data_IF_677330569983
#
_entry.id   IF_677330569983
#
_cell.length_a   1.000
_cell.length_b   1.000
_cell.length_c   1.000
_cell.angle_alpha   90.00
_cell.angle_beta   90.00
_cell.angle_gamma   90.00
#
_symmetry.space_group_name_H-M   'P 1'
#
loop_
_entity.id
_entity.type
_entity.pdbx_description
1 polymer ?
#
# COMPACT_ATOMS: atom_id res chain seq x y z
N UNK A 1 7.71 1.72 -0.90
CA UNK A 1 8.24 2.67 0.85
C UNK A 1 7.06 2.06 1.12
N UNK A 2 6.91 1.49 2.48
CA UNK A 2 5.87 1.18 3.48
C UNK A 2 6.04 1.84 4.64
N UNK A 3 5.48 3.25 5.26
CA UNK A 3 5.14 3.42 6.31
C UNK A 3 4.60 3.31 7.78
N UNK A 4 6.23 2.77 8.59
CA UNK A 4 5.51 2.46 9.65
C UNK A 4 5.46 3.60 11.10
N UNK A 5 4.55 3.33 11.86
CA UNK A 5 4.30 4.69 12.89
C UNK A 5 4.13 4.28 14.32
N UNK A 6 5.60 4.60 14.75
CA UNK A 6 5.63 4.43 16.19
C UNK A 6 4.97 5.21 17.05
N UNK A 7 4.73 4.82 17.63
CA UNK A 7 4.63 6.11 19.07
C UNK A 7 5.34 6.18 20.50
N UNK A 8 6.18 6.82 20.42
CA UNK A 8 6.54 6.64 21.70
C UNK A 8 5.76 7.36 22.78
N UNK A 9 5.05 6.64 24.15
CA UNK A 9 4.63 6.93 25.05
C UNK A 9 5.54 6.85 26.24
N UNK A 10 5.61 8.53 26.20
CA UNK A 10 6.08 8.90 27.37
C UNK A 10 5.04 10.11 28.15
N UNK A 11 4.41 9.02 29.85
CA UNK A 11 3.37 9.51 30.37
C UNK A 11 4.40 10.39 31.35
N UNK A 12 3.53 11.74 31.19
CA UNK A 12 3.86 12.78 31.85
C UNK A 12 3.68 13.97 31.44
N UNK A 13 2.70 14.77 30.78
CA UNK A 13 2.42 16.50 30.57
C UNK A 13 0.82 16.81 30.24
N UNK A 14 0.11 17.13 31.42
CA UNK A 14 -1.47 17.53 31.62
C UNK A 14 -0.68 19.01 30.18
N UNK A 15 -1.44 18.84 29.00
CA UNK A 15 -1.38 20.17 28.65
C UNK A 15 -1.40 19.50 26.79
N UNK A 16 -1.82 20.31 26.32
CA UNK A 16 -2.67 20.64 24.62
C UNK A 16 -1.38 20.25 24.03
N UNK A 17 -0.90 18.98 23.63
CA UNK A 17 0.40 18.50 23.00
C UNK A 17 -0.09 17.74 22.05
N UNK A 18 -0.73 17.71 20.70
CA UNK A 18 -0.55 16.91 19.92
C UNK A 18 0.74 15.86 20.03
N UNK A 19 0.76 15.34 20.73
CA UNK A 19 2.33 14.35 20.71
C UNK A 19 3.16 14.23 19.40
N UNK A 20 4.29 14.09 19.64
CA UNK A 20 4.95 13.57 18.30
C UNK A 20 5.41 12.42 17.84
N UNK A 21 4.42 12.27 16.90
CA UNK A 21 4.57 11.11 15.97
C UNK A 21 5.53 10.21 15.41
N UNK A 22 6.20 9.00 15.89
CA UNK A 22 7.40 9.14 15.15
C UNK A 22 6.99 8.34 13.69
N UNK A 23 7.58 8.35 12.75
CA UNK A 23 7.31 7.97 11.64
C UNK A 23 8.21 7.52 10.95
N UNK A 24 8.44 5.69 10.65
CA UNK A 24 10.03 4.97 10.19
C UNK A 24 8.79 4.45 8.87
N UNK A 25 9.84 5.08 8.36
CA UNK A 25 10.61 4.63 6.77
C UNK A 25 11.31 3.86 6.20
N UNK A 26 11.02 2.08 5.79
CA UNK A 26 12.17 1.93 5.53
C UNK A 26 11.76 0.97 4.01
N UNK A 27 13.10 0.60 3.22
CA UNK A 27 13.13 -0.01 2.23
C UNK A 27 13.19 -1.50 2.13
N UNK A 28 12.13 -2.21 1.73
CA UNK A 28 12.41 -3.86 1.71
C UNK A 28 13.55 -4.39 1.16
N UNK A 29 13.87 -5.53 2.00
CA UNK A 29 15.16 -5.98 1.35
C UNK A 29 15.08 -6.81 -0.25
N UNK A 30 16.32 -6.46 -0.87
CA UNK A 30 16.02 -6.80 -1.98
C UNK A 30 15.60 -5.04 -3.14
N UNK A 31 15.50 -3.65 -2.92
CA UNK A 31 15.13 -3.20 -3.19
C UNK A 31 15.45 -1.53 -2.34
N UNK A 32 15.59 -0.03 -3.09
CA UNK A 32 15.85 0.84 -2.94
C UNK A 32 17.52 1.02 -2.16
N UNK A 33 17.22 1.72 -0.77
CA UNK A 33 18.96 1.43 -0.30
C UNK A 33 18.98 0.13 0.36
N UNK A 34 18.09 -0.70 0.67
CA UNK A 34 18.34 -1.76 0.99
C UNK A 34 19.21 -2.53 0.43
N UNK A 35 19.64 -3.96 1.52
CA UNK A 35 20.60 -5.02 0.43
C UNK A 35 20.23 -5.35 -0.88
N UNK A 36 20.52 -5.12 -2.18
CA UNK A 36 20.29 -5.91 -3.43
C UNK A 36 20.83 -7.09 -3.71
N UNK A 37 20.04 -7.96 -3.95
CA UNK A 37 20.17 -9.44 -4.50
C UNK A 37 19.86 -9.95 -5.72
N UNK A 38 20.60 -9.34 -6.58
CA UNK A 38 20.06 -9.57 -8.48
C UNK A 38 20.26 -11.26 -8.30
N UNK A 39 20.91 -12.15 -8.03
CA UNK A 39 21.44 -13.01 -7.63
C UNK A 39 20.38 -14.10 -7.58
N UNK A 40 19.56 -14.01 -6.76
CA UNK A 40 18.61 -14.89 -6.00
C UNK A 40 16.95 -15.19 -7.11
N UNK A 41 17.28 -16.08 -7.02
CA UNK A 41 16.27 -17.17 -7.59
C UNK A 41 15.01 -16.50 -7.31
N UNK A 42 14.15 -16.71 -8.01
CA UNK A 42 12.30 -16.16 -7.57
C UNK A 42 12.01 -16.68 -6.28
N UNK A 43 12.30 -17.59 -5.83
CA UNK A 43 12.29 -18.55 -5.49
C UNK A 43 12.55 -18.39 -3.49
N UNK A 44 13.45 -17.02 -3.61
CA UNK A 44 13.89 -16.53 -2.70
C UNK A 44 13.21 -15.72 -1.95
N UNK A 45 12.56 -14.99 -3.03
CA UNK A 45 11.61 -13.64 -2.61
C UNK A 45 9.78 -14.26 -2.41
N UNK A 46 9.78 -14.35 -1.23
CA UNK A 46 8.87 -14.98 -0.32
C UNK A 46 8.27 -14.25 0.74
N UNK A 47 7.00 -14.55 0.68
CA UNK A 47 6.05 -13.42 2.09
C UNK A 47 7.06 -13.44 3.10
N UNK A 48 7.51 -14.85 3.85
CA UNK A 48 7.63 -15.25 5.01
C UNK A 48 9.11 -14.93 5.44
N UNK A 49 9.58 -14.13 4.12
CA UNK A 49 11.25 -13.94 4.17
C UNK A 49 10.60 -12.19 4.46
N UNK A 50 9.74 -11.63 4.02
CA UNK A 50 9.50 -10.09 4.24
C UNK A 50 8.51 -9.58 5.27
N UNK A 51 7.61 -10.89 5.77
CA UNK A 51 7.43 -10.86 7.40
C UNK A 51 8.45 -11.15 8.54
N UNK A 52 9.33 -11.74 8.35
CA UNK A 52 10.84 -11.79 9.25
C UNK A 52 11.61 -10.69 9.09
N UNK A 53 11.80 -9.67 8.01
CA UNK A 53 12.24 -8.21 8.10
C UNK A 53 11.44 -7.47 8.35
N UNK A 54 9.84 -7.39 8.69
CA UNK A 54 8.85 -6.47 9.49
C UNK A 54 8.91 -6.48 10.73
N UNK A 55 9.17 -8.05 11.16
CA UNK A 55 9.49 -8.80 12.19
C UNK A 55 10.76 -7.93 12.98
N UNK A 56 11.80 -8.14 12.45
CA UNK A 56 13.21 -7.94 12.59
C UNK A 56 13.12 -5.97 12.74
N UNK A 57 12.38 -5.41 11.94
CA UNK A 57 12.48 -4.03 12.09
C UNK A 57 11.71 -3.46 13.45
N UNK A 58 10.32 -4.10 13.56
CA UNK A 58 9.89 -4.02 15.23
C UNK A 58 10.73 -3.93 16.17
N UNK A 59 11.22 -4.92 15.95
CA UNK A 59 12.10 -5.91 17.32
C UNK A 59 13.32 -4.53 17.10
N UNK A 60 13.90 -4.31 16.11
CA UNK A 60 15.31 -2.99 16.24
C UNK A 60 15.14 -2.28 16.61
N UNK A 61 13.82 -1.32 16.17
CA UNK A 61 13.54 0.06 16.49
C UNK A 61 12.46 0.03 18.14
N UNK A 62 12.34 -1.37 18.66
CA UNK A 62 11.94 -1.50 20.20
C UNK A 62 10.24 -1.34 20.15
N UNK A 63 9.39 -1.55 19.46
CA UNK A 63 8.37 -1.20 18.98
C UNK A 63 6.96 -2.36 18.99
N UNK A 64 7.60 -3.35 19.44
CA UNK A 64 6.84 -4.23 19.25
C UNK A 64 5.06 -4.87 19.98
N UNK A 65 5.31 -3.57 21.25
CA UNK A 65 4.54 -3.53 22.35
C UNK A 65 3.40 -2.62 22.21
N UNK A 66 3.92 -1.51 21.08
CA UNK A 66 2.62 -0.57 20.68
C UNK A 66 3.34 -0.10 19.32
N UNK A 67 2.56 -0.31 18.36
CA UNK A 67 3.11 0.42 17.51
C UNK A 67 1.64 0.30 16.42
N UNK A 68 1.74 1.05 15.15
CA UNK A 68 0.54 1.35 14.43
C UNK A 68 1.59 0.82 12.74
N UNK A 69 0.72 0.73 11.78
CA UNK A 69 1.25 0.27 10.41
C UNK A 69 0.17 1.11 9.30
N UNK A 70 0.60 2.02 8.58
CA UNK A 70 0.50 1.84 7.43
C UNK A 70 1.02 1.49 6.26
N UNK A 71 0.11 0.46 5.64
CA UNK A 71 0.71 0.06 4.18
C UNK A 71 -0.11 0.24 2.90
N UNK A 72 0.50 0.50 2.03
CA UNK A 72 0.47 1.14 1.11
C UNK A 72 0.50 0.09 0.09
N UNK A 73 -0.25 -0.26 -0.88
CA UNK A 73 -0.47 -1.15 -2.56
C UNK A 73 -0.12 -2.40 -2.08
N UNK A 74 1.39 -2.93 -2.60
CA UNK A 74 1.75 -4.00 -1.97
C UNK A 74 2.15 -4.68 -0.66
N UNK A 75 2.15 -3.54 0.18
CA UNK A 75 2.37 -3.19 1.71
C UNK A 75 1.08 -3.82 2.28
N UNK A 76 -0.26 -3.54 2.03
CA UNK A 76 -1.38 -4.13 2.15
C UNK A 76 -1.41 -5.33 2.08
N UNK A 77 -1.37 -5.95 1.14
CA UNK A 77 -0.48 -7.72 1.18
C UNK A 77 0.04 -7.91 2.28
N UNK A 78 1.59 -7.65 2.57
CA UNK A 78 2.07 -8.45 3.36
C UNK A 78 2.01 -8.06 4.81
N UNK A 79 1.77 -6.78 5.01
CA UNK A 79 1.06 -6.66 6.33
C UNK A 79 -0.26 -7.63 6.68
N UNK A 80 -1.08 -7.83 6.12
CA UNK A 80 -2.31 -8.73 6.50
C UNK A 80 -2.11 -10.16 6.48
N UNK A 81 -0.68 -10.71 5.59
CA UNK A 81 -0.29 -11.96 6.15
C UNK A 81 0.69 -11.88 7.24
N UNK A 82 1.22 -10.78 7.47
CA UNK A 82 1.54 -10.91 8.89
C UNK A 82 0.81 -11.02 10.05
N UNK A 83 0.00 -9.93 10.17
CA UNK A 83 -1.31 -10.06 11.24
C UNK A 83 -2.04 -11.49 10.97
N UNK A 84 -2.36 -11.77 9.91
CA UNK A 84 -3.14 -13.40 9.90
C UNK A 84 -2.02 -14.00 10.72
N UNK A 85 -0.82 -14.23 10.27
CA UNK A 85 0.10 -15.28 10.50
C UNK A 85 0.90 -15.12 12.12
N UNK A 86 0.93 -13.81 13.12
CA UNK A 86 1.26 -13.74 13.58
C UNK A 86 0.37 -13.01 14.99
N UNK A 87 -0.95 -12.56 14.68
CA UNK A 87 -1.81 -11.92 15.02
C UNK A 87 -1.10 -10.91 16.17
N UNK A 88 -0.25 -10.11 16.02
CA UNK A 88 0.78 -9.00 16.84
C UNK A 88 -0.15 -8.22 17.89
N UNK A 89 0.15 -8.96 19.08
CA UNK A 89 -0.88 -8.04 20.29
C UNK A 89 0.19 -6.52 20.24
N UNK A 90 1.10 -6.11 19.92
CA UNK A 90 1.46 -4.54 20.14
C UNK A 90 0.57 -4.05 18.88
N UNK A 91 0.25 -4.52 17.99
CA UNK A 91 -0.55 -3.87 16.85
C UNK A 91 -1.90 -3.23 17.57
N UNK A 92 -1.58 -1.67 17.10
CA UNK A 92 -3.33 -0.74 17.68
C UNK A 92 -3.66 -0.32 16.59
N UNK A 93 -3.73 -0.18 15.47
CA UNK A 93 -4.15 0.67 14.41
C UNK A 93 -3.57 0.27 13.12
N UNK A 94 -4.02 -0.07 11.88
CA UNK A 94 -3.68 -0.50 10.46
C UNK A 94 -4.49 0.44 9.72
N UNK A 95 -3.56 1.28 8.87
CA UNK A 95 -4.03 1.70 7.66
C UNK A 95 -3.64 1.17 6.14
N UNK A 96 -4.72 0.54 5.89
CA UNK A 96 -4.63 -0.04 4.22
C UNK A 96 -4.66 1.08 3.28
N UNK A 97 -4.07 1.54 2.86
CA UNK A 97 -4.06 2.52 1.60
C UNK A 97 -3.91 2.03 0.36
N UNK A 98 -4.73 2.09 -0.49
CA UNK A 98 -4.77 1.69 -1.77
C UNK A 98 -4.05 0.47 -2.19
N UNK A 99 -4.77 -0.63 -1.36
CA UNK A 99 -4.18 -1.72 -1.00
C UNK A 99 -5.25 -3.05 -1.62
N UNK A 100 -4.75 -3.96 -1.99
CA UNK A 100 -5.78 -5.16 -2.54
C UNK A 100 -5.68 -6.51 -1.31
N UNK A 101 -7.14 -6.75 -1.61
CA UNK A 101 -7.20 -8.38 -0.95
C UNK A 101 -7.31 -9.46 -1.95
N UNK A 102 -7.45 -9.02 -3.34
CA UNK A 102 -7.77 -10.38 -4.26
C UNK A 102 -7.42 -9.31 -5.50
N UNK A 103 -6.11 -10.75 -6.28
CA UNK A 103 -5.53 -10.21 -7.53
C UNK A 103 -6.49 -10.37 -8.47
N UNK A 104 -7.38 -11.32 -8.44
CA UNK A 104 -8.16 -11.31 -9.17
C UNK A 104 -9.53 -10.51 -9.48
N UNK A 105 -9.92 -9.88 -8.23
CA UNK A 105 -10.48 -8.62 -8.20
C UNK A 105 -9.84 -7.37 -9.04
N UNK A 106 -8.16 -7.06 -8.43
CA UNK A 106 -7.49 -6.21 -8.99
C UNK A 106 -7.42 -6.45 -10.48
N UNK A 107 -6.84 -7.27 -10.82
CA UNK A 107 -7.15 -7.31 -12.55
C UNK A 107 -7.98 -7.47 -13.44
N UNK A 108 -9.43 -7.88 -12.69
CA UNK A 108 -11.03 -7.17 -13.18
C UNK A 108 -10.99 -5.92 -13.16
N UNK A 109 -10.74 -5.08 -11.96
CA UNK A 109 -10.78 -3.58 -12.14
C UNK A 109 -9.45 -3.27 -13.17
N UNK A 110 -8.21 -3.51 -12.95
CA UNK A 110 -7.74 -3.16 -14.30
C UNK A 110 -7.92 -3.25 -15.53
N UNK A 111 -8.52 -4.39 -15.70
CA UNK A 111 -9.03 -4.97 -17.42
C UNK A 111 -10.19 -3.52 -17.82
N UNK A 112 -11.29 -3.12 -16.67
CA UNK A 112 -11.99 -2.83 -16.74
C UNK A 112 -12.07 -0.97 -17.35
N UNK A 113 -10.62 -0.25 -16.52
CA UNK A 113 -10.23 0.79 -16.64
C UNK A 113 -9.17 0.66 -18.04
N UNK A 114 -8.58 -0.07 -17.68
CA UNK A 114 -8.04 -0.07 -19.28
C UNK A 114 -8.49 0.22 -20.86
N UNK A 115 -10.16 -0.29 -20.82
CA UNK A 115 -11.05 -0.66 -21.93
C UNK A 115 -11.31 0.55 -21.91
N UNK A 116 -11.43 2.05 -20.62
CA UNK A 116 -11.80 2.96 -20.88
C UNK A 116 -10.56 4.19 -21.16
N UNK A 117 -9.67 4.03 -21.85
CA UNK A 117 -8.52 4.60 -22.61
C UNK A 117 -8.73 5.09 -23.93
N UNK A 118 -7.64 5.90 -24.31
CA UNK A 118 -7.82 5.74 -25.41
C UNK A 118 -7.29 4.69 -26.43
N UNK A 119 -8.42 4.61 -27.77
CA UNK A 119 -8.24 3.26 -28.79
C UNK A 119 -6.74 2.91 -28.77
N UNK A 120 -5.57 3.65 -29.25
CA UNK A 120 -4.41 3.61 -29.38
C UNK A 120 -3.66 3.10 -28.29
N UNK A 121 -3.90 3.36 -27.22
CA UNK A 121 -3.40 3.08 -26.33
C UNK A 121 -3.73 1.64 -25.39
N UNK A 122 -5.56 1.57 -25.76
CA UNK A 122 -5.58 0.23 -25.48
C UNK A 122 -4.96 -1.07 -26.76
N UNK A 123 -4.84 -0.66 -27.55
CA UNK A 123 -3.78 -1.08 -29.07
C UNK A 123 -2.92 -1.86 -28.47
N UNK A 124 -1.52 -0.84 -27.87
CA UNK A 124 -0.27 -0.61 -27.65
C UNK A 124 -0.37 -2.19 -26.57
N UNK A 125 -1.55 -2.08 -25.33
CA UNK A 125 -1.35 -2.83 -24.49
C UNK A 125 -1.49 -4.40 -25.42
N UNK A 126 -2.26 -4.40 -25.88
CA UNK A 126 -3.05 -5.90 -26.17
C UNK A 126 -1.73 -5.78 -27.08
N UNK A 127 -1.34 -5.31 -28.57
CA UNK A 127 -0.17 -5.51 -29.01
C UNK A 127 1.01 -6.42 -28.48
N UNK A 128 1.43 -5.36 -27.45
CA UNK A 128 2.65 -6.02 -27.22
C UNK A 128 2.56 -6.75 -25.69
N UNK A 129 1.46 -7.54 -25.03
CA UNK A 129 1.46 -7.97 -24.33
C UNK A 129 1.12 -9.43 -25.07
N UNK A 130 0.16 -9.74 -26.16
CA UNK A 130 0.52 -10.98 -27.55
C UNK A 130 2.02 -11.21 -27.63
N UNK A 131 2.68 -10.09 -28.09
CA UNK A 131 4.16 -10.11 -28.39
C UNK A 131 5.03 -10.75 -27.37
N UNK A 132 4.60 -10.68 -25.98
CA UNK A 132 5.80 -10.48 -25.10
C UNK A 132 6.74 -9.35 -24.99
N UNK A 133 6.56 -7.79 -25.75
CA UNK A 133 7.46 -6.83 -26.39
C UNK A 133 7.02 -5.91 -25.18
N UNK A 134 6.70 -6.20 -23.88
CA UNK A 134 6.47 -5.26 -22.38
C UNK A 134 7.44 -4.00 -22.19
N UNK A 135 8.58 -4.43 -22.89
CA UNK A 135 9.73 -3.38 -22.74
C UNK A 135 9.75 -2.37 -23.64
N UNK A 136 8.69 -2.12 -24.55
CA UNK A 136 8.86 -1.35 -25.97
C UNK A 136 8.65 -0.05 -25.25
N UNK A 137 9.37 1.07 -25.98
CA UNK A 137 8.75 2.51 -25.62
C UNK A 137 7.52 2.57 -26.13
N UNK A 138 6.72 1.96 -26.54
CA UNK A 138 5.44 2.05 -27.15
C UNK A 138 4.68 1.66 -25.92
N UNK A 139 4.71 0.25 -25.18
CA UNK A 139 4.07 -0.08 -24.27
C UNK A 139 4.27 0.91 -23.06
N UNK A 140 5.61 1.02 -22.63
CA UNK A 140 6.42 2.24 -21.80
C UNK A 140 4.61 2.86 -21.81
N UNK A 141 5.05 3.92 -22.77
CA UNK A 141 4.29 4.99 -23.20
C UNK A 141 2.63 5.22 -22.73
N UNK A 142 1.85 3.87 -23.18
CA UNK A 142 0.46 3.17 -23.03
C UNK A 142 0.29 3.20 -21.21
N UNK A 143 1.70 2.54 -20.56
CA UNK A 143 1.44 2.30 -19.07
C UNK A 143 1.38 3.87 -18.73
N UNK A 144 2.09 4.75 -19.21
CA UNK A 144 2.57 6.04 -18.73
C UNK A 144 1.13 6.70 -18.47
N UNK A 145 -0.01 6.62 -19.60
CA UNK A 145 -1.04 7.32 -19.77
C UNK A 145 -2.02 6.20 -18.47
N UNK A 146 -1.95 4.93 -18.78
CA UNK A 146 -2.38 4.84 -17.22
C UNK A 146 -1.79 5.39 -15.80
N UNK A 147 -0.93 5.13 -15.89
CA UNK A 147 -0.42 6.14 -14.51
C UNK A 147 -0.55 7.18 -14.21
N UNK A 148 -0.57 8.03 -15.56
CA UNK A 148 -0.92 9.37 -15.58
C UNK A 148 -2.51 9.66 -14.72
N UNK A 149 -3.56 8.86 -15.54
CA UNK A 149 -4.64 8.69 -14.76
C UNK A 149 -5.03 7.49 -13.58
N UNK A 150 -4.28 6.83 -13.73
CA UNK A 150 -5.28 5.61 -12.22
C UNK A 150 -3.85 5.23 -11.50
N UNK A 151 -2.49 5.64 -11.68
CA UNK A 151 -1.25 5.96 -10.97
C UNK A 151 -1.19 6.90 -9.68
N UNK A 152 -0.77 7.98 -10.59
CA UNK A 152 -0.72 9.96 -9.48
C UNK A 152 -0.57 10.80 -10.73
N UNK A 153 -1.99 11.35 -10.42
CA UNK A 153 -2.39 12.26 -11.30
C UNK A 153 -2.05 13.82 -11.01
N UNK A 154 -0.67 13.87 -10.10
CA UNK A 154 -0.24 15.46 -10.16
C UNK A 154 0.80 15.22 -11.20
N UNK A 155 0.84 16.42 -12.18
CA UNK A 155 1.95 16.42 -13.21
C UNK A 155 2.40 17.21 -13.04
N UNK A 156 4.03 17.38 -13.31
CA UNK A 156 4.73 16.38 -13.54
C UNK A 156 4.75 15.26 -12.10
N UNK A 157 5.07 14.46 -12.43
CA UNK A 157 4.72 12.83 -11.64
C UNK A 157 5.95 13.31 -10.61
N UNK A 158 5.59 13.30 -9.17
CA UNK A 158 6.84 13.26 -8.14
C UNK A 158 7.95 13.10 -8.34
N UNK A 159 8.81 13.61 -7.99
CA UNK A 159 10.38 12.48 -7.94
C UNK A 159 10.62 11.48 -7.33
N UNK A 160 9.65 11.07 -6.45
CA UNK A 160 8.91 9.54 -5.26
C UNK A 160 8.24 8.63 -6.02
N UNK A 161 7.49 9.35 -6.76
CA UNK A 161 6.76 8.52 -7.18
C UNK A 161 7.51 7.79 -8.29
N UNK A 162 8.06 8.40 -9.14
CA UNK A 162 9.18 8.10 -10.54
C UNK A 162 10.21 6.37 -9.82
N UNK A 163 11.04 7.16 -8.71
CA UNK A 163 11.96 6.32 -8.20
C UNK A 163 11.12 5.40 -8.01
N UNK A 164 10.02 5.19 -7.02
CA UNK A 164 9.38 3.93 -6.93
C UNK A 164 8.86 2.90 -7.49
N UNK A 165 8.51 3.86 -9.06
CA UNK A 165 7.68 2.64 -10.18
C UNK A 165 9.17 2.31 -10.66
N UNK A 166 10.14 2.82 -10.94
CA UNK A 166 11.38 2.43 -11.40
C UNK A 166 11.96 0.79 -10.89
N UNK A 167 11.24 0.55 -9.36
CA UNK A 167 11.53 -0.41 -9.10
C UNK A 167 11.15 -1.48 -8.90
N UNK A 168 9.64 -1.51 -9.36
CA UNK A 168 8.50 -2.76 -9.18
C UNK A 168 8.73 -3.73 -9.95
N UNK A 169 9.50 -4.17 -10.48
CA UNK A 169 9.60 -5.54 -11.11
C UNK A 169 9.49 -6.84 -10.21
N UNK A 170 8.80 -7.54 -10.04
CA UNK A 170 8.25 -8.85 -9.63
C UNK A 170 7.80 -8.81 -8.27
N UNK A 171 6.42 -9.38 -8.21
CA UNK A 171 5.49 -10.32 -7.74
C UNK A 171 4.18 -11.00 -7.73
N UNK A 172 4.08 -12.43 -7.59
CA UNK A 172 2.79 -12.48 -7.52
C UNK A 172 2.01 -12.98 -6.00
N UNK A 173 0.99 -12.40 -5.51
CA UNK A 173 0.61 -12.03 -4.25
C UNK A 173 -0.73 -13.19 -4.09
N UNK A 174 -0.53 -13.18 -2.20
CA UNK A 174 -1.60 -14.20 -1.88
C UNK A 174 -3.09 -13.71 -1.25
N UNK A 175 -4.29 -15.03 -1.57
CA UNK A 175 -5.35 -14.83 -0.86
C UNK A 175 -5.84 -15.48 0.27
N UNK A 176 -6.70 -14.98 1.16
CA UNK A 176 -7.41 -16.12 1.87
C UNK A 176 -7.80 -16.32 3.18
N UNK A 177 -6.91 -14.94 3.92
CA UNK A 177 -6.57 -14.92 5.73
C UNK A 177 -7.23 -13.66 6.22
N UNK A 178 -8.41 -13.15 5.93
CA UNK A 178 -8.59 -11.87 6.39
C UNK A 178 -9.33 -11.91 7.82
N UNK A 179 -9.47 -13.21 8.69
CA UNK A 179 -10.58 -13.52 9.26
C UNK A 179 -9.65 -13.20 10.99
N UNK A 180 -8.97 -13.31 10.73
CA UNK A 180 -7.65 -12.76 11.81
C UNK A 180 -7.58 -11.44 11.82
N UNK A 181 -7.94 -10.67 11.08
CA UNK A 181 -7.60 -8.91 11.18
C UNK A 181 -8.48 -8.38 11.76
N UNK A 182 -9.87 -8.67 12.42
CA UNK A 182 -11.18 -8.42 13.09
C UNK A 182 -10.84 -7.73 13.86
N UNK A 183 -10.11 -7.84 14.86
CA UNK A 183 -10.40 -6.98 16.43
C UNK A 183 -9.29 -5.64 16.06
N UNK A 184 -8.59 -5.33 15.53
CA UNK A 184 -7.83 -4.16 15.04
C UNK A 184 -8.26 -3.08 14.63
N UNK A 185 -8.80 -2.23 15.11
CA UNK A 185 -9.27 -0.63 14.20
C UNK A 185 -8.43 -0.66 12.59
N UNK A 186 -9.16 -0.88 11.78
CA UNK A 186 -8.37 -0.17 10.69
C UNK A 186 -9.08 0.80 9.82
N UNK A 187 -8.67 1.14 8.78
CA UNK A 187 -9.07 2.11 7.95
C UNK A 187 -8.58 1.84 6.86
N UNK A 188 -9.76 1.97 5.85
CA UNK A 188 -9.55 1.81 4.28
C UNK A 188 -9.13 3.25 3.73
N UNK A 189 -8.32 2.73 2.59
CA UNK A 189 -8.12 4.20 1.66
C UNK A 189 -8.28 3.40 0.52
N UNK A 190 -8.77 4.84 -0.37
CA UNK A 190 -8.50 4.59 -2.17
C UNK A 190 -8.83 5.69 -2.41
N UNK A 191 -8.54 5.54 -3.79
CA UNK A 191 -9.24 6.66 -4.83
C UNK A 191 -9.91 6.67 -5.85
N UNK A 192 -10.88 6.90 -6.03
CA UNK A 192 -11.80 7.14 -7.28
C UNK A 192 -11.25 7.12 -8.52
N UNK A 193 -10.24 7.01 -8.94
CA UNK A 193 -9.34 6.96 -9.97
C UNK A 193 -8.70 5.66 -9.84
N UNK A 194 -8.50 5.28 -8.34
CA UNK A 194 -7.64 3.90 -7.88
C UNK A 194 -7.71 2.90 -9.10
N UNK A 195 -6.89 2.09 -9.29
CA UNK A 195 -7.14 0.45 -9.85
C UNK A 195 -7.03 -0.30 -8.64
N UNK A 196 -6.83 -0.16 -7.51
CA UNK A 196 -7.51 -0.34 -6.10
C UNK A 196 -9.29 -0.06 -5.70
N UNK A 197 -9.59 -0.11 -6.88
CA UNK A 197 -10.99 0.21 -6.96
C UNK A 197 -11.88 -0.43 -5.88
N UNK A 198 -12.72 0.71 -5.39
CA UNK A 198 -14.24 0.05 -4.76
C UNK A 198 -14.42 -1.55 -4.62
N UNK A 199 -14.42 -2.37 -5.74
CA UNK A 199 -14.34 -3.68 -5.86
C UNK A 199 -13.24 -5.10 -5.30
N UNK A 200 -12.26 -3.77 -5.46
CA UNK A 200 -11.08 -4.59 -5.24
C UNK A 200 -10.48 -4.71 -3.46
N UNK A 201 -11.46 -3.27 -2.76
CA UNK A 201 -11.13 -3.02 -1.26
C UNK A 201 -12.43 -3.58 -0.72
N UNK A 202 -13.19 -3.90 -1.20
CA UNK A 202 -14.95 -4.42 -0.75
C UNK A 202 -14.17 -5.88 -0.14
N UNK A 203 -13.61 -6.64 -0.02
CA UNK A 203 -13.37 -7.90 0.38
C UNK A 203 -12.77 -7.37 2.08
N UNK A 204 -11.99 -6.80 2.08
CA UNK A 204 -11.58 -6.08 3.88
C UNK A 204 -12.51 -5.77 4.49
N UNK A 205 -13.75 -4.78 3.99
CA UNK A 205 -14.87 -4.10 4.48
C UNK A 205 -15.36 -4.63 4.54
N UNK A 206 -15.94 -5.65 3.94
CA UNK A 206 -16.66 -7.08 4.56
C UNK A 206 -15.90 -7.88 5.80
N UNK A 207 -14.58 -8.13 6.00
CA UNK A 207 -14.20 -9.36 6.35
C UNK A 207 -13.26 -8.58 7.88
N UNK A 208 -13.66 -7.27 7.71
CA UNK A 208 -13.02 -6.64 9.41
C UNK A 208 -14.33 -6.17 10.06
N UNK A 209 -14.34 -6.64 11.42
CA UNK A 209 -15.39 -5.91 12.31
C UNK A 209 -14.89 -4.62 12.92
N UNK A 210 -14.08 -3.87 12.82
CA UNK A 210 -13.55 -2.52 13.31
C UNK A 210 -13.18 -1.47 12.22
N UNK A 211 -13.94 -1.60 11.07
CA UNK A 211 -13.49 -0.54 9.41
C UNK A 211 -13.90 0.56 9.87
N UNK A 212 -13.08 1.45 9.11
CA UNK A 212 -13.73 2.77 8.30
C UNK A 212 -13.06 2.72 7.15
N UNK A 213 -14.39 3.54 6.27
CA UNK A 213 -13.16 3.22 4.80
C UNK A 213 -13.79 4.53 4.36
N UNK A 214 -13.01 5.41 4.49
CA UNK A 214 -12.64 6.72 3.02
C UNK A 214 -12.05 6.48 1.98
N UNK A 215 -13.38 6.83 1.08
CA UNK A 215 -12.81 7.38 -0.50
C UNK A 215 -12.39 8.93 -0.61
N UNK A 216 -11.33 8.95 -1.73
CA UNK A 216 -10.66 10.10 -2.02
C UNK A 216 -11.06 10.65 -3.30
N UNK A 217 -12.18 11.31 -3.51
CA UNK A 217 -12.73 11.46 -4.43
C UNK A 217 -11.70 12.19 -5.74
N UNK A 218 -11.30 13.29 -5.44
CA UNK A 218 -9.79 13.55 -6.75
C UNK A 218 -8.54 12.72 -6.96
N UNK A 219 -8.59 11.53 -6.23
CA UNK A 219 -7.19 10.83 -6.08
C UNK A 219 -7.28 9.56 -6.97
N UNK A 220 -6.21 9.38 -7.40
CA UNK A 220 -6.20 7.83 -7.78
C UNK A 220 -4.97 6.80 -6.55
N UNK A 221 -4.25 6.87 -7.34
CA UNK A 221 -3.39 5.40 -5.99
C UNK A 221 -2.43 6.09 -5.56
N UNK A 222 -2.35 7.38 -5.37
CA UNK A 222 -1.66 8.20 -4.44
C UNK A 222 -2.15 9.63 -3.76
N UNK A 223 -3.50 9.23 -2.96
CA UNK A 223 -3.57 10.50 -2.24
C UNK A 223 -3.08 11.29 -1.56
N UNK A 224 -1.99 10.57 -0.69
CA UNK A 224 -1.50 11.62 -0.29
C UNK A 224 -0.11 12.38 -0.89
N UNK A 225 -0.15 12.05 -2.01
CA UNK A 225 0.15 13.36 -3.28
C UNK A 225 -0.66 14.12 -3.22
N UNK A 226 -1.68 13.29 -4.23
CA UNK A 226 -2.76 14.10 -4.96
C UNK A 226 -4.07 15.21 -4.13
N UNK A 227 -4.22 14.49 -2.91
CA UNK A 227 -5.31 14.93 -1.24
C UNK A 227 -4.49 15.23 -0.26
N UNK A 228 -3.14 15.82 -0.63
CA UNK A 228 -2.40 15.77 1.01
C UNK A 228 -2.39 16.48 2.30
N UNK A 229 -3.31 17.21 2.12
CA UNK A 229 -3.84 18.23 3.03
C UNK A 229 -5.45 16.76 3.95
N UNK A 230 -6.05 17.09 2.98
CA UNK A 230 -6.88 15.53 3.13
C UNK A 230 -6.69 14.29 3.67
N UNK A 231 -5.82 13.60 3.09
CA UNK A 231 -5.00 12.13 3.62
C UNK A 231 -4.21 12.31 5.10
N UNK A 232 -3.40 13.41 5.33
CA UNK A 232 -3.07 14.00 6.20
C UNK A 232 -3.57 13.92 7.37
N UNK A 233 -5.03 14.86 7.38
CA UNK A 233 -5.84 14.84 8.46
C UNK A 233 -7.02 13.50 8.78
N UNK A 234 -7.03 12.92 7.36
CA UNK A 234 -7.69 11.90 7.76
C UNK A 234 -7.16 10.58 8.39
N UNK A 235 -6.02 9.79 7.84
CA UNK A 235 -5.01 9.57 8.85
C UNK A 235 -4.61 9.52 9.73
N UNK A 236 -4.19 10.71 10.47
CA UNK A 236 -4.09 11.44 11.89
C UNK A 236 -4.87 11.36 12.99
N UNK A 237 -6.35 12.10 12.16
CA UNK A 237 -7.31 11.58 12.74
C UNK A 237 -7.79 10.15 13.77
N UNK A 238 -7.44 9.38 12.59
CA UNK A 238 -7.92 7.72 12.68
C UNK A 238 -6.87 7.21 13.62
N UNK A 239 -5.52 7.40 13.55
CA UNK A 239 -4.42 7.27 14.41
C UNK A 239 -4.80 8.01 16.02
N UNK A 240 -5.30 8.67 15.85
CA UNK A 240 -5.52 9.49 17.15
C UNK A 240 -6.48 8.97 17.96
N UNK A 241 -7.70 8.78 17.31
CA UNK A 241 -9.00 8.07 17.87
C UNK A 241 -8.97 6.62 18.58
N UNK A 242 -8.62 7.16 20.29
CA UNK A 242 -8.51 6.13 21.06
C UNK A 242 -7.36 6.42 21.93
N UNK A 243 -6.61 7.43 21.95
CA UNK A 243 -5.75 7.81 22.92
C UNK A 243 -6.17 8.21 24.44
N UNK A 244 -7.55 8.27 24.81
CA UNK A 244 -7.83 8.39 25.70
C UNK A 244 -8.56 7.12 26.74
#
# INVERSE_FOLDING_TARGET
MTPLCADDGGDDAKGDDAGIRAVVFYDQLGNGQSTRLPSKNPSFWTIDLFIAELENVLAFFQVTDRFNILAHSWGGTLVSEFIVRRQPGGLRRLVLANALASLKLRNEAIARLRSGLPEDVQAAFKKHEAAGTTKSEEYKAAMMTFWAKHGCRVQPFPPEFLYSISLADKDPTVLDAMRNVRHVPTLIINGEYDYMADSVCAPFYRSIDRVKWVKFANSSHNPHWEERERYMIVVGEFLDSGSA
#
